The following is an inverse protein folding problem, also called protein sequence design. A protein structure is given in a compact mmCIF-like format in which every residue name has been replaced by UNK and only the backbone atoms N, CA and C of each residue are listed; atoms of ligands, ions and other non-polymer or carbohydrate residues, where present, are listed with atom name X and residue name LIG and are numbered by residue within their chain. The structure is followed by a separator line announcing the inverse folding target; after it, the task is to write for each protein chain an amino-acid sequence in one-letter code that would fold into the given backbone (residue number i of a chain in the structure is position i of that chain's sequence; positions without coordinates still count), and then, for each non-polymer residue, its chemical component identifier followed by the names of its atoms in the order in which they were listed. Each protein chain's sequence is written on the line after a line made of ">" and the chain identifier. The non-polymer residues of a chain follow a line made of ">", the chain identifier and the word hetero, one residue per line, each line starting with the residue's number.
data_IF_277545607791
#
_entry.id   IF_277545607791
#
_cell.length_a   1.000
_cell.length_b   1.000
_cell.length_c   1.000
_cell.angle_alpha   90.00
_cell.angle_beta   90.00
_cell.angle_gamma   90.00
#
_symmetry.space_group_name_H-M   'P 1'
#
loop_
_entity.id
_entity.type
_entity.pdbx_description
1 polymer ?
#
# COMPACT_ATOMS: atom_id res chain seq x y z
N UNK A 1 2.85 -17.71 81.27
CA UNK A 1 4.15 -18.00 80.97
C UNK A 1 4.65 -17.45 79.68
N UNK A 2 4.55 -16.41 79.25
CA UNK A 2 5.73 -15.13 79.40
C UNK A 2 6.65 -16.02 78.16
N UNK A 3 6.95 -15.56 77.17
CA UNK A 3 7.74 -14.60 76.73
C UNK A 3 7.78 -14.37 75.09
N UNK A 4 7.53 -13.33 74.90
CA UNK A 4 8.78 -12.38 74.65
C UNK A 4 10.01 -12.73 73.72
N UNK A 5 10.24 -12.13 72.94
CA UNK A 5 11.09 -12.55 71.96
C UNK A 5 12.15 -12.21 71.16
N UNK A 6 12.33 -10.71 70.68
CA UNK A 6 12.31 -9.19 70.05
C UNK A 6 13.46 -9.71 69.20
N UNK A 7 13.54 -9.80 67.74
CA UNK A 7 14.55 -9.28 66.84
C UNK A 7 14.41 -8.63 66.46
N UNK A 8 14.73 -7.18 65.69
CA UNK A 8 15.00 -6.60 64.91
C UNK A 8 15.54 -6.91 63.63
N UNK A 9 15.45 -7.10 62.32
CA UNK A 9 16.29 -6.99 61.13
C UNK A 9 15.17 -6.52 60.46
N UNK A 10 15.57 -5.35 59.91
CA UNK A 10 15.44 -4.06 58.68
C UNK A 10 16.11 -4.13 58.03
N UNK A 11 15.47 -4.69 56.47
CA UNK A 11 16.39 -4.73 55.21
C UNK A 11 15.06 -3.49 54.54
N UNK A 12 15.16 -2.56 54.33
CA UNK A 12 14.67 -2.15 53.26
C UNK A 12 14.90 -2.31 52.00
N UNK A 13 14.37 -3.25 51.08
CA UNK A 13 14.15 -3.21 49.97
C UNK A 13 13.81 -1.79 49.04
N UNK A 14 14.52 -1.12 48.99
CA UNK A 14 14.95 0.24 47.89
C UNK A 14 14.10 -0.22 46.76
N UNK A 15 12.58 -0.20 46.31
CA UNK A 15 11.75 -0.52 45.32
C UNK A 15 12.56 0.76 44.43
N UNK A 16 13.92 0.44 43.44
CA UNK A 16 13.53 1.71 42.30
C UNK A 16 12.77 1.29 41.29
N UNK A 17 11.73 2.34 41.48
CA UNK A 17 10.06 2.37 40.57
C UNK A 17 11.17 3.39 39.79
N UNK A 18 11.46 3.23 38.31
CA UNK A 18 11.71 3.77 37.63
C UNK A 18 10.23 3.99 36.90
N UNK A 19 9.78 5.03 37.40
CA UNK A 19 8.73 5.89 37.25
C UNK A 19 8.86 6.64 35.83
N UNK A 20 8.77 5.92 35.00
CA UNK A 20 8.67 6.99 33.15
C UNK A 20 7.45 7.78 33.24
N UNK A 21 8.06 8.85 34.09
CA UNK A 21 7.13 10.05 34.27
C UNK A 21 7.01 10.63 32.40
N UNK A 22 5.81 10.20 31.76
CA UNK A 22 5.39 10.87 30.35
C UNK A 22 6.56 12.82 30.46
N UNK A 23 7.29 12.86 29.85
CA UNK A 23 7.30 13.63 29.35
C UNK A 23 6.63 14.03 27.98
N UNK A 24 5.72 14.70 28.09
CA UNK A 24 4.99 15.57 27.24
C UNK A 24 5.25 16.45 26.83
N UNK A 25 6.47 16.16 25.63
CA UNK A 25 6.98 17.57 24.59
C UNK A 25 5.80 17.33 23.82
N UNK A 26 5.53 18.25 23.36
CA UNK A 26 4.71 18.94 22.20
C UNK A 26 5.76 19.14 21.10
N UNK A 27 6.10 18.09 20.29
CA UNK A 27 6.52 18.20 19.55
C UNK A 27 6.04 18.82 18.17
N UNK A 28 5.41 20.07 17.92
CA UNK A 28 5.13 20.71 16.88
C UNK A 28 6.72 20.59 15.67
N UNK A 29 6.72 19.10 15.19
CA UNK A 29 7.35 19.10 14.35
C UNK A 29 6.55 19.95 12.82
N UNK A 30 6.83 21.02 11.96
CA UNK A 30 5.66 21.10 10.68
C UNK A 30 5.65 19.79 10.11
N UNK A 31 4.48 19.01 10.61
CA UNK A 31 4.44 17.72 10.17
C UNK A 31 3.97 18.29 8.23
N UNK A 32 4.60 18.21 7.28
CA UNK A 32 4.86 17.78 5.75
C UNK A 32 3.86 17.23 5.72
N UNK A 33 3.01 17.32 5.43
CA UNK A 33 1.78 16.41 5.35
C UNK A 33 1.41 15.39 4.50
N UNK A 34 1.69 13.86 4.35
CA UNK A 34 2.29 13.11 3.82
C UNK A 34 1.43 13.22 2.30
N UNK A 35 1.61 12.58 1.21
CA UNK A 35 0.95 12.57 0.27
C UNK A 35 0.10 11.30 0.11
N UNK A 36 -1.64 11.56 0.21
CA UNK A 36 -2.58 10.37 0.52
C UNK A 36 -2.32 9.27 -0.34
N UNK A 37 -1.17 8.12 -0.65
CA UNK A 37 -1.49 7.16 -1.65
C UNK A 37 -1.48 5.71 -1.02
N UNK A 38 -2.40 5.54 -1.29
CA UNK A 38 -2.87 4.07 -0.79
C UNK A 38 -2.30 2.78 -1.49
N UNK A 39 -1.09 2.73 -1.30
CA UNK A 39 -0.37 1.86 -2.03
C UNK A 39 0.46 0.65 -0.74
N UNK A 40 0.22 -0.64 -1.04
CA UNK A 40 0.22 -1.21 -2.48
C UNK A 40 -1.38 -1.51 -3.10
N UNK A 41 -1.64 -1.76 -4.51
CA UNK A 41 -3.05 -1.65 -4.39
C UNK A 41 -3.41 -3.42 -4.34
N UNK A 42 -4.36 -3.78 -3.96
CA UNK A 42 -4.87 -5.09 -3.39
C UNK A 42 -4.86 -6.49 -5.00
N UNK A 43 -4.41 -7.34 -4.35
CA UNK A 43 -4.40 -8.26 -5.79
C UNK A 43 -5.64 -8.81 -5.88
N UNK A 44 -5.93 -8.56 -7.52
CA UNK A 44 -7.81 -8.86 -7.71
C UNK A 44 -7.67 -10.49 -7.36
N UNK A 45 -9.09 -10.75 -7.01
CA UNK A 45 -9.96 -11.85 -6.61
C UNK A 45 -11.31 -11.50 -7.05
N UNK A 46 -12.07 -12.89 -7.23
CA UNK A 46 -13.46 -12.48 -7.18
C UNK A 46 -14.07 -12.08 -6.52
N UNK A 47 -13.49 -11.48 -5.15
CA UNK A 47 -14.25 -10.78 -4.40
C UNK A 47 -14.58 -9.54 -4.24
N UNK A 48 -12.87 -8.47 -5.03
CA UNK A 48 -13.29 -7.24 -5.23
C UNK A 48 -13.26 -7.39 -6.67
N UNK A 49 -13.44 -8.14 -7.55
CA UNK A 49 -13.14 -7.80 -9.65
C UNK A 49 -14.22 -6.61 -9.92
N UNK A 50 -15.51 -6.85 -9.17
CA UNK A 50 -16.57 -6.02 -9.67
C UNK A 50 -16.30 -4.16 -9.14
N UNK A 51 -15.65 -4.50 -8.05
CA UNK A 51 -15.14 -3.01 -7.57
C UNK A 51 -14.14 -2.38 -8.37
N UNK A 52 -13.08 -3.66 -8.48
CA UNK A 52 -12.08 -3.22 -9.69
C UNK A 52 -13.06 -2.29 -10.73
N UNK A 53 -14.05 -2.94 -11.96
CA UNK A 53 -14.12 -2.50 -12.91
C UNK A 53 -15.24 -1.72 -13.02
N UNK A 54 -16.45 -1.71 -11.90
CA UNK A 54 -16.92 -0.71 -11.79
C UNK A 54 -16.85 0.74 -11.21
N UNK A 55 -15.61 0.77 -10.46
CA UNK A 55 -15.31 2.16 -9.53
C UNK A 55 -13.83 2.78 -10.40
N UNK A 56 -13.43 1.96 -11.26
CA UNK A 56 -12.52 2.85 -11.43
C UNK A 56 -12.21 4.61 -12.03
N UNK A 57 -13.35 5.13 -11.91
CA UNK A 57 -13.66 6.29 -12.13
C UNK A 57 -13.66 7.16 -10.71
N UNK A 58 -14.12 6.76 -9.88
CA UNK A 58 -14.53 6.74 -8.42
C UNK A 58 -13.20 6.61 -7.52
N UNK A 59 -12.05 5.87 -8.45
CA UNK A 59 -10.56 5.52 -7.13
C UNK A 59 -10.17 6.94 -7.80
N UNK A 60 -8.84 7.66 -6.98
CA UNK A 60 -7.73 8.26 -7.03
C UNK A 60 -7.05 8.45 -7.88
N UNK A 61 -6.82 9.48 -8.70
CA UNK A 61 -5.34 9.25 -9.56
C UNK A 61 -4.49 10.50 -9.33
N UNK A 62 -3.31 9.83 -9.66
CA UNK A 62 -1.90 10.69 -9.03
C UNK A 62 -1.32 11.46 -10.25
N UNK A 63 -1.74 12.47 -10.95
CA UNK A 63 -1.43 13.44 -11.73
C UNK A 63 0.05 14.48 -11.19
N UNK A 64 1.17 14.65 -11.84
CA UNK A 64 2.24 15.23 -11.22
C UNK A 64 1.60 16.42 -10.31
N UNK A 65 0.87 17.17 -10.53
CA UNK A 65 -0.16 18.18 -9.88
C UNK A 65 -0.61 17.71 -8.58
N UNK A 66 -0.73 16.49 -8.12
CA UNK A 66 -1.47 15.96 -6.86
C UNK A 66 0.16 16.31 -5.95
N UNK A 67 1.15 16.27 -6.16
CA UNK A 67 2.00 16.08 -5.48
C UNK A 67 3.11 17.49 -5.24
N UNK A 68 3.45 17.91 -4.03
CA UNK A 68 4.37 19.01 -3.85
C UNK A 68 5.43 19.02 -4.76
N UNK A 69 6.52 20.08 -5.03
CA UNK A 69 7.48 20.03 -6.17
C UNK A 69 8.76 19.15 -5.44
N UNK A 70 8.77 19.12 -4.36
CA UNK A 70 10.19 17.72 -3.80
C UNK A 70 9.98 17.61 -2.61
N UNK A 71 10.63 16.84 -2.30
CA UNK A 71 10.60 15.60 -0.84
C UNK A 71 9.85 14.80 -0.86
N UNK A 72 9.36 14.20 -2.07
CA UNK A 72 8.06 13.37 -2.04
C UNK A 72 8.20 12.45 -3.48
N UNK A 73 9.39 12.00 -3.69
CA UNK A 73 9.98 11.18 -5.56
C UNK A 73 9.37 9.83 -4.94
N UNK A 74 8.87 9.28 -3.61
CA UNK A 74 8.75 7.60 -3.36
C UNK A 74 7.04 7.76 -3.84
N UNK A 75 6.33 9.14 -3.15
CA UNK A 75 4.65 8.69 -3.57
C UNK A 75 4.19 8.71 -4.88
N UNK A 76 5.09 9.75 -5.80
CA UNK A 76 5.30 10.00 -7.24
C UNK A 76 5.36 8.25 -7.48
N UNK A 77 6.37 7.54 -7.29
CA UNK A 77 6.75 6.50 -7.95
C UNK A 77 5.14 5.76 -7.54
N UNK A 78 4.68 5.33 -6.39
CA UNK A 78 3.26 4.78 -6.15
C UNK A 78 2.21 5.24 -6.68
N UNK A 79 2.22 6.61 -7.13
CA UNK A 79 0.93 6.99 -7.63
C UNK A 79 1.11 6.53 -8.82
N UNK A 80 2.49 6.89 -9.96
CA UNK A 80 2.33 6.26 -10.71
C UNK A 80 2.29 5.01 -11.03
N UNK A 81 2.49 4.01 -10.11
CA UNK A 81 2.08 2.57 -10.09
C UNK A 81 0.85 2.06 -10.18
N UNK A 82 -0.03 3.06 -9.05
CA UNK A 82 -1.65 3.10 -9.14
C UNK A 82 -2.06 3.00 -10.63
N UNK A 83 -1.30 4.72 -11.23
CA UNK A 83 -2.10 5.19 -12.10
C UNK A 83 -1.58 4.02 -13.61
N UNK A 84 -1.13 3.36 -13.65
CA UNK A 84 -0.45 2.34 -14.94
C UNK A 84 -1.42 1.48 -14.72
N UNK A 85 -1.67 0.75 -13.09
CA UNK A 85 -2.57 -0.40 -12.61
C UNK A 85 -3.92 -0.07 -13.42
N UNK A 86 -4.38 1.35 -12.93
CA UNK A 86 -5.46 1.69 -13.47
C UNK A 86 -6.16 1.62 -14.56
N UNK A 87 -5.20 2.08 -15.38
CA UNK A 87 -5.54 2.42 -17.22
C UNK A 87 -5.24 0.87 -17.56
N UNK A 88 -4.77 -0.11 -16.71
CA UNK A 88 -4.31 -1.60 -17.76
C UNK A 88 -6.08 -2.40 -17.15
N UNK A 89 -6.71 -2.26 -15.99
CA UNK A 89 -7.70 -2.40 -15.60
C UNK A 89 -8.88 -1.72 -16.26
N UNK A 90 -8.74 -0.27 -16.73
CA UNK A 90 -9.87 0.02 -17.53
C UNK A 90 -9.87 -1.06 -19.29
N UNK A 91 -8.29 -1.81 -19.21
CA UNK A 91 -8.75 -2.19 -21.02
C UNK A 91 -8.63 -3.84 -20.28
N UNK A 92 -8.60 -4.51 -19.36
CA UNK A 92 -9.44 -5.51 -18.83
C UNK A 92 -10.98 -5.84 -18.42
N UNK A 93 -11.26 -4.56 -18.38
CA UNK A 93 -12.71 -4.43 -17.99
C UNK A 93 -13.42 -3.81 -19.31
N UNK A 94 -12.94 -3.97 -20.21
CA UNK A 94 -13.74 -3.52 -21.74
C UNK A 94 -13.38 -4.52 -22.48
N UNK A 95 -14.06 -4.45 -23.67
CA UNK A 95 -13.61 -4.59 -25.18
C UNK A 95 -13.60 -6.95 -25.07
N UNK A 96 -12.76 -6.98 -25.84
CA UNK A 96 -12.63 -8.47 -25.92
C UNK A 96 -12.40 -9.44 -24.48
N UNK A 97 -11.81 -8.70 -23.33
CA UNK A 97 -11.02 -9.46 -22.37
C UNK A 97 -12.48 -9.24 -21.49
N UNK A 98 -13.53 -8.42 -21.65
CA UNK A 98 -14.85 -8.39 -20.81
C UNK A 98 -15.38 -9.33 -20.90
N UNK A 99 -15.62 -10.53 -21.99
CA UNK A 99 -16.68 -10.92 -21.83
C UNK A 99 -17.12 -12.41 -20.73
N UNK A 100 -16.28 -12.54 -20.01
CA UNK A 100 -16.71 -13.35 -18.71
C UNK A 100 -15.27 -12.98 -17.55
N UNK A 101 -15.79 -13.04 -16.31
CA UNK A 101 -15.23 -12.72 -15.60
C UNK A 101 -13.92 -13.49 -15.03
N UNK A 102 -13.85 -14.98 -15.61
CA UNK A 102 -12.41 -15.51 -15.25
C UNK A 102 -11.29 -15.22 -16.20
N UNK A 103 -11.37 -14.27 -17.56
CA UNK A 103 -10.83 -13.51 -18.61
C UNK A 103 -10.41 -12.04 -18.12
N UNK A 104 -11.68 -11.45 -17.10
CA UNK A 104 -11.16 -10.23 -16.92
C UNK A 104 -10.36 -10.31 -15.12
N UNK A 105 -10.59 -11.30 -14.64
CA UNK A 105 -9.41 -11.64 -13.62
C UNK A 105 -8.58 -11.85 -13.47
N UNK A 106 -8.42 -12.79 -14.66
CA UNK A 106 -6.80 -13.66 -15.11
C UNK A 106 -6.35 -12.28 -15.88
N UNK A 107 -6.58 -11.73 -16.44
CA UNK A 107 -6.21 -9.81 -16.86
C UNK A 107 -5.34 -8.96 -16.34
N UNK A 108 -6.92 -8.95 -15.09
CA UNK A 108 -6.64 -7.91 -13.56
C UNK A 108 -5.01 -8.63 -13.41
N UNK A 109 -5.27 -9.56 -12.60
CA UNK A 109 -4.12 -10.40 -11.98
C UNK A 109 -2.54 -10.28 -12.91
N UNK A 110 -2.94 -10.31 -13.98
CA UNK A 110 -1.36 -9.81 -14.74
C UNK A 110 -0.69 -8.62 -14.68
N UNK A 111 -2.04 -7.68 -15.15
CA UNK A 111 -1.89 -6.45 -14.95
C UNK A 111 -1.49 -6.19 -13.70
N UNK A 112 -1.72 -6.41 -12.46
CA UNK A 112 -1.21 -6.62 -11.11
C UNK A 112 -0.07 -6.78 -10.99
N UNK A 113 0.56 -8.45 -11.15
CA UNK A 113 1.87 -8.42 -11.43
C UNK A 113 2.62 -7.49 -12.09
N UNK A 114 2.45 -7.28 -13.10
CA UNK A 114 2.81 -6.45 -14.24
C UNK A 114 3.57 -5.18 -14.05
N UNK A 115 2.50 -4.29 -12.99
CA UNK A 115 2.46 -3.51 -13.28
C UNK A 115 3.48 -2.86 -11.61
N UNK A 116 3.37 -3.64 -10.75
CA UNK A 116 4.23 -3.88 -9.40
C UNK A 116 5.44 -4.10 -9.71
N UNK A 117 5.78 -5.34 -10.62
CA UNK A 117 7.27 -5.59 -11.03
C UNK A 117 7.84 -3.99 -12.06
N UNK A 118 7.23 -3.64 -12.96
CA UNK A 118 7.61 -2.15 -13.71
C UNK A 118 7.77 -1.11 -12.19
N UNK A 119 6.99 -1.36 -11.15
CA UNK A 119 7.57 -0.29 -10.31
C UNK A 119 8.52 -0.53 -9.58
N UNK A 120 8.99 -1.91 -9.45
CA UNK A 120 10.23 -2.47 -8.73
C UNK A 120 11.41 -1.76 -9.48
N UNK A 121 11.17 -2.13 -10.90
CA UNK A 121 12.03 -1.83 -11.78
C UNK A 121 12.63 -0.03 -11.71
N UNK A 122 11.49 0.34 -11.32
CA UNK A 122 11.47 1.88 -10.80
C UNK A 122 12.46 2.24 -10.11
N UNK A 123 11.75 1.24 -8.77
CA UNK A 123 12.45 1.62 -7.63
C UNK A 123 14.18 1.30 -7.00
N UNK A 124 14.56 -0.05 -7.70
CA UNK A 124 15.85 0.03 -8.39
C UNK A 124 16.75 1.02 -8.82
N UNK A 125 16.20 1.66 -10.31
CA UNK A 125 16.72 2.98 -11.01
C UNK A 125 17.70 4.19 -10.34
N UNK A 126 16.62 4.59 -8.73
CA UNK A 126 16.95 5.39 -8.24
C UNK A 126 17.90 5.06 -7.15
N UNK A 127 18.69 5.71 -6.53
CA UNK A 127 19.57 5.84 -5.32
C UNK A 127 19.00 5.67 -3.97
N UNK A 128 17.83 5.60 -4.12
CA UNK A 128 16.83 5.23 -2.62
C UNK A 128 16.72 4.04 -2.36
N UNK A 129 16.63 3.36 -0.90
CA UNK A 129 16.31 2.24 -0.44
C UNK A 129 14.66 1.70 -1.27
N UNK A 130 15.14 0.86 -2.23
CA UNK A 130 14.04 0.38 -2.95
C UNK A 130 12.80 -0.48 -2.12
N UNK A 131 11.26 -0.41 -2.38
CA UNK A 131 10.56 -0.39 -1.31
C UNK A 131 10.90 -2.43 -0.86
N UNK A 132 10.04 -2.48 0.10
CA UNK A 132 10.84 -3.82 0.74
C UNK A 132 10.32 -5.26 -0.30
N UNK A 133 9.55 -5.22 -0.77
CA UNK A 133 8.98 -6.26 -1.32
C UNK A 133 9.89 -6.64 -2.37
N UNK A 134 9.69 -5.37 -3.34
CA UNK A 134 10.69 -5.19 -4.63
C UNK A 134 12.11 -6.15 -4.24
N UNK A 135 12.86 -6.84 -3.54
CA UNK A 135 14.01 -7.04 -2.97
C UNK A 135 13.45 -8.98 -2.81
N UNK A 136 12.03 -9.02 -2.71
CA UNK A 136 11.43 -10.46 -3.11
C UNK A 136 11.49 -11.03 -4.56
N UNK A 137 10.91 -12.08 -4.61
CA UNK A 137 11.02 -12.89 -6.41
C UNK A 137 9.80 -13.65 -6.21
N UNK A 138 9.47 -14.10 -7.43
CA UNK A 138 8.18 -14.90 -7.28
C UNK A 138 7.08 -14.84 -6.83
N UNK A 139 6.33 -15.76 -6.46
CA UNK A 139 5.13 -15.92 -5.48
C UNK A 139 6.08 -14.77 -3.94
N UNK A 140 6.85 -14.89 -3.28
CA UNK A 140 6.65 -14.29 -2.26
C UNK A 140 6.90 -12.66 -2.06
N UNK A 141 7.28 -12.53 -3.43
CA UNK A 141 7.43 -10.82 -4.08
C UNK A 141 5.54 -10.43 -3.94
N UNK A 142 4.73 -11.33 -4.68
CA UNK A 142 3.23 -11.12 -4.75
C UNK A 142 2.77 -11.03 -3.35
N UNK A 143 2.96 -12.22 -2.67
CA UNK A 143 2.65 -11.97 -1.65
C UNK A 143 3.03 -11.15 -0.20
N UNK A 144 4.11 -10.31 -0.61
CA UNK A 144 4.55 -9.18 0.21
C UNK A 144 3.73 -8.24 0.28
N UNK A 145 3.36 -7.71 -1.39
CA UNK A 145 2.52 -6.56 -1.44
C UNK A 145 1.30 -6.51 -1.29
N UNK A 146 0.65 -7.91 -1.34
CA UNK A 146 -0.74 -8.34 -0.94
C UNK A 146 -1.27 -8.63 0.55
N UNK A 147 0.04 -8.20 1.43
CA UNK A 147 -0.48 -8.52 2.94
C UNK A 147 -0.77 -7.06 3.62
N UNK A 148 -0.52 -5.84 3.52
CA UNK A 148 -1.30 -4.80 4.36
C UNK A 148 -1.26 -3.95 3.26
N UNK A 149 -2.67 -3.95 3.03
CA UNK A 149 -3.65 -3.50 2.10
C UNK A 149 -4.69 -2.20 2.25
N UNK A 150 -4.38 -0.84 1.74
CA UNK A 150 -5.00 -0.11 2.38
C UNK A 150 -6.35 -0.08 1.90
N UNK A 151 -6.99 -0.55 0.94
CA UNK A 151 -8.05 -0.32 0.32
C UNK A 151 -8.29 -1.86 -0.59
N UNK A 152 -8.04 -2.89 0.86
CA UNK A 152 -8.59 -4.32 -0.33
C UNK A 152 -9.50 -4.55 -1.10
N UNK A 153 -10.83 -3.81 -1.05
CA UNK A 153 -11.93 -4.23 -1.55
C UNK A 153 -12.25 -3.13 -2.98
N UNK A 154 -11.32 -2.18 -3.10
CA UNK A 154 -11.39 -1.23 -4.41
C UNK A 154 -12.11 -0.24 -4.02
N UNK A 155 -12.95 0.29 -2.82
CA UNK A 155 -13.66 1.03 -2.34
C UNK A 155 -13.76 2.59 -3.06
N UNK A 156 -14.82 3.01 -3.51
CA UNK A 156 -14.73 4.36 -4.08
C UNK A 156 -14.39 5.50 -3.22
N UNK A 157 -13.93 6.67 -3.54
CA UNK A 157 -13.86 7.79 -2.90
C UNK A 157 -14.79 8.29 -2.97
N UNK A 158 -15.76 8.64 -2.13
CA UNK A 158 -16.96 9.22 -2.17
C UNK A 158 -17.34 10.76 -2.65
N UNK A 159 -18.05 11.04 -3.85
CA UNK A 159 -17.57 12.11 -4.74
C UNK A 159 -16.53 12.82 -5.45
N UNK A 160 -15.51 11.80 -5.60
CA UNK A 160 -14.77 12.03 -6.46
C UNK A 160 -14.76 11.09 -8.20
N UNK A 161 -14.68 11.90 -9.04
CA UNK A 161 -14.63 11.44 -10.56
C UNK A 161 -12.65 11.86 -10.47
N UNK A 162 -12.39 10.25 -10.90
CA UNK A 162 -11.10 10.88 -11.91
C UNK A 162 -10.71 11.72 -12.93
N UNK A 163 -9.51 12.14 -13.05
CA UNK A 163 -9.46 13.43 -14.13
C UNK A 163 -8.82 12.26 -15.21
N UNK A 164 -9.20 12.88 -16.67
CA UNK A 164 -8.36 11.89 -17.84
C UNK A 164 -6.85 12.07 -17.82
N UNK A 165 -6.64 10.68 -17.42
CA UNK A 165 -5.31 10.00 -17.53
C UNK A 165 -4.96 10.25 -18.64
N UNK A 166 -3.45 9.92 -19.32
CA UNK A 166 -3.11 9.05 -20.60
C UNK A 166 -3.08 7.17 -20.69
N UNK A 167 -3.27 6.89 -21.34
CA UNK A 167 -3.12 5.53 -21.55
C UNK A 167 -2.04 4.79 -21.00
N UNK A 168 -1.26 3.96 -20.72
CA UNK A 168 -0.26 3.34 -19.83
C UNK A 168 0.12 2.52 -21.01
N UNK A 169 0.78 2.34 -21.61
CA UNK A 169 1.21 1.41 -22.74
C UNK A 169 2.36 0.44 -21.68
N UNK A 170 2.62 -0.80 -22.23
CA UNK A 170 3.47 -2.37 -22.13
C UNK A 170 3.02 -3.12 -21.22
N UNK A 171 1.61 -2.84 -20.99
CA UNK A 171 0.53 -4.56 -20.62
C UNK A 171 -0.29 -4.89 -21.98
N UNK A 172 -0.18 -6.54 -22.16
CA UNK A 172 -0.59 -6.98 -23.59
C UNK A 172 -0.83 -7.98 -22.86
N UNK A 173 -2.21 -8.35 -22.81
CA UNK A 173 -3.22 -9.71 -21.65
C UNK A 173 -2.27 -10.81 -22.09
N UNK A 174 -2.75 -12.20 -21.86
CA UNK A 174 -2.24 -12.90 -22.08
C UNK A 174 -3.54 -14.27 -21.75
N UNK A 175 -4.16 -14.37 -22.62
CA UNK A 175 -5.53 -15.31 -22.39
C UNK A 175 -5.39 -17.16 -21.64
N UNK A 176 -3.50 -17.43 -22.05
CA UNK A 176 -3.87 -18.75 -21.57
C UNK A 176 -2.81 -18.64 -20.41
N UNK A 177 -2.19 -17.59 -19.94
CA UNK A 177 -1.15 -17.83 -18.68
C UNK A 177 -2.08 -16.74 -17.68
N UNK A 178 -3.05 -18.22 -16.51
CA UNK A 178 -3.37 -17.22 -15.45
C UNK A 178 -3.02 -19.13 -15.12
#
# INVERSE_FOLDING_TARGET
>A
MISAGFFARSWLLALLTLDCAKLGGTQNFGSLQEPDVPFPPAFPTLQNLAAICRYGQSRPRYPPSFFPRSGVSFFRRCGKAINRLESWYSMCCSGEVAQQNVQILCCAQQAWQNALAKFCVEEFAVMTRAYPCCRKSGEARWSCFDDELPNPFYEPTAGYTAPQMPPEPGFTWKPNTC
#
